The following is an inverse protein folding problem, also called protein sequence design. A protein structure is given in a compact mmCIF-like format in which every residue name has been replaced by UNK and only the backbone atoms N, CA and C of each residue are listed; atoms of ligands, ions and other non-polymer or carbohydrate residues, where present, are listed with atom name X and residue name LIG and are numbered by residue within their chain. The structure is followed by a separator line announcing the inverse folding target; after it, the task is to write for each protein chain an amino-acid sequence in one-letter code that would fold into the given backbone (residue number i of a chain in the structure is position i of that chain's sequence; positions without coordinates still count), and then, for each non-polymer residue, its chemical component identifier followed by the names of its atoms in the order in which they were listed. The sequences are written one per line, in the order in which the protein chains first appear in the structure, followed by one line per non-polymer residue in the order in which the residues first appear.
data_IF_559933113307
#
_entry.id   IF_559933113307
#
_cell.length_a   1.000
_cell.length_b   1.000
_cell.length_c   1.000
_cell.angle_alpha   90.00
_cell.angle_beta   90.00
_cell.angle_gamma   90.00
#
_symmetry.space_group_name_H-M   'P 1'
#
loop_
_entity.id
_entity.type
_entity.pdbx_description
1 polymer ?
#
# COMPACT_ATOMS: atom_id res chain seq x y z
N UNK A 1 -15.10 -3.97 11.92
CA UNK A 1 -14.30 -4.96 11.05
C UNK A 1 -14.81 -6.69 11.47
N UNK A 2 -14.89 -7.42 10.02
CA UNK A 2 -14.87 -8.42 9.99
C UNK A 2 -13.74 -9.29 10.01
N UNK A 3 -13.89 -10.67 10.36
CA UNK A 3 -12.66 -11.57 10.78
C UNK A 3 -12.47 -11.84 9.40
N UNK A 4 -12.50 -11.76 8.08
CA UNK A 4 -12.01 -11.76 6.91
C UNK A 4 -11.88 -10.43 6.32
N UNK A 5 -11.89 -8.90 6.95
CA UNK A 5 -10.96 -8.09 7.20
C UNK A 5 -10.13 -7.95 7.62
N UNK A 6 -10.07 -8.29 8.83
CA UNK A 6 -8.88 -8.62 9.76
C UNK A 6 -7.80 -9.65 9.70
N UNK A 7 -8.21 -10.39 8.38
CA UNK A 7 -7.29 -11.29 7.98
C UNK A 7 -6.51 -10.91 7.40
N UNK A 8 -7.49 -10.05 6.07
CA UNK A 8 -6.51 -8.86 5.15
C UNK A 8 -5.62 -7.99 5.76
N UNK A 9 -6.03 -7.13 6.57
CA UNK A 9 -5.74 -6.61 7.33
C UNK A 9 -4.10 -6.79 7.49
N UNK A 10 -4.19 -8.05 8.34
CA UNK A 10 -2.94 -8.44 9.22
C UNK A 10 -1.73 -9.13 7.41
N UNK A 11 -2.16 -9.57 6.82
CA UNK A 11 -1.80 -9.44 5.70
C UNK A 11 -0.93 -8.31 5.08
N UNK A 12 -1.29 -7.39 5.07
CA UNK A 12 -1.19 -6.04 4.41
C UNK A 12 -0.15 -5.02 5.71
N UNK A 13 -0.03 -5.41 6.81
CA UNK A 13 0.55 -4.84 8.01
C UNK A 13 1.92 -4.72 7.77
N UNK A 14 2.72 -5.52 7.83
CA UNK A 14 4.31 -6.01 7.69
C UNK A 14 4.76 -5.08 5.67
N UNK A 15 4.15 -5.23 4.76
CA UNK A 15 4.61 -4.15 3.43
C UNK A 15 3.46 -4.10 2.66
N UNK A 16 3.67 -3.03 2.29
CA UNK A 16 2.39 -3.40 1.04
C UNK A 16 2.80 -4.45 0.06
N UNK A 17 1.55 -5.17 -0.49
CA UNK A 17 1.44 -6.05 -1.08
C UNK A 17 0.40 -5.74 -2.17
N UNK A 18 1.03 -6.59 -3.71
CA UNK A 18 0.02 -7.07 -4.73
C UNK A 18 -1.15 -7.73 -4.16
N UNK A 19 -2.51 -6.98 -4.87
CA UNK A 19 -4.23 -7.40 -4.89
C UNK A 19 -4.18 -8.99 -4.61
N UNK A 20 -3.49 -9.39 -5.64
CA UNK A 20 -3.41 -10.79 -6.11
C UNK A 20 -2.57 -11.46 -5.27
N UNK A 21 -1.74 -10.94 -4.47
CA UNK A 21 -0.76 -12.08 -3.39
C UNK A 21 -1.63 -11.47 -2.57
N UNK A 22 -2.72 -10.83 -1.57
CA UNK A 22 -3.45 -10.87 -1.09
C UNK A 22 -4.81 -11.87 -1.07
N UNK A 23 -5.41 -12.35 -2.29
CA UNK A 23 -6.21 -12.73 -2.83
C UNK A 23 -5.94 -14.24 -2.55
N UNK A 24 -4.22 -14.57 -3.18
CA UNK A 24 -3.92 -15.99 -3.04
C UNK A 24 -3.65 -16.19 -1.60
N UNK A 25 -2.95 -15.59 -0.91
CA UNK A 25 -2.51 -15.81 0.69
C UNK A 25 -4.52 -16.42 1.43
N UNK A 26 -5.13 -15.25 1.44
CA UNK A 26 -6.47 -14.77 2.43
C UNK A 26 -7.16 -16.26 1.77
N UNK A 27 -6.80 -17.00 0.06
CA UNK A 27 -8.02 -18.09 0.11
C UNK A 27 -9.66 -17.55 -0.63
N UNK A 28 -9.30 -15.98 -1.00
CA UNK A 28 -10.60 -15.36 -1.02
C UNK A 28 -10.77 -15.02 -2.80
N UNK A 29 -11.94 -15.00 -3.19
CA UNK A 29 -11.79 -14.54 -4.50
C UNK A 29 -11.32 -13.00 -5.00
N UNK A 30 -10.80 -12.81 -5.88
CA UNK A 30 -10.34 -11.37 -6.19
C UNK A 30 -10.93 -10.58 -5.77
N UNK A 31 -12.63 -10.51 -6.51
CA UNK A 31 -13.15 -9.73 -6.62
C UNK A 31 -13.84 -8.93 -4.72
N UNK A 32 -14.30 -10.20 -4.08
CA UNK A 32 -14.23 -10.14 -2.20
C UNK A 32 -13.01 -9.25 -2.03
N UNK A 33 -11.55 -9.56 -2.27
CA UNK A 33 -10.52 -8.97 -1.62
C UNK A 33 -10.53 -7.44 -2.10
N UNK A 34 -11.00 -6.83 -3.09
CA UNK A 34 -11.11 -5.73 -3.44
C UNK A 34 -12.39 -4.77 -2.71
N UNK A 35 -13.68 -5.60 -2.30
CA UNK A 35 -14.44 -4.88 -1.69
C UNK A 35 -13.69 -4.72 -0.35
N UNK A 36 -13.13 -5.78 0.38
CA UNK A 36 -12.81 -5.74 1.96
C UNK A 36 -11.30 -4.95 1.76
N UNK A 37 -10.81 -4.75 0.87
CA UNK A 37 -9.80 -3.76 0.89
C UNK A 37 -10.26 -1.95 0.63
N UNK A 38 -11.54 -2.22 -0.20
CA UNK A 38 -12.23 -0.66 -0.40
C UNK A 38 -12.74 -0.35 1.01
N UNK A 39 -13.49 -0.90 1.65
CA UNK A 39 -13.80 -0.62 2.63
C UNK A 39 -12.94 -0.38 3.71
N UNK A 40 -11.36 -1.07 3.69
CA UNK A 40 -10.32 -0.67 4.89
C UNK A 40 -9.95 0.46 4.20
N UNK A 41 -9.52 0.99 3.24
CA UNK A 41 -9.23 2.09 2.85
C UNK A 41 -10.14 3.41 2.79
N UNK A 42 -10.95 2.93 2.51
CA UNK A 42 -12.33 3.78 3.32
C UNK A 42 -11.92 4.76 4.69
N UNK A 43 -12.02 3.54 5.76
CA UNK A 43 -11.77 3.25 6.84
C UNK A 43 -10.28 4.60 7.32
N UNK A 44 -9.69 4.07 6.52
CA UNK A 44 -8.09 5.19 6.64
C UNK A 44 -7.08 4.01 7.17
N UNK A 45 -7.68 2.73 7.55
CA UNK A 45 -6.96 1.55 8.27
C UNK A 45 -5.35 1.09 7.02
N UNK A 46 -5.64 1.16 5.92
CA UNK A 46 -4.34 0.82 4.92
C UNK A 46 -4.60 2.03 4.12
N UNK A 47 -3.31 1.71 3.46
CA UNK A 47 -2.41 3.08 2.21
C UNK A 47 -2.57 1.96 0.77
N UNK A 48 -3.06 2.33 -0.37
CA UNK A 48 -2.66 2.02 -1.46
C UNK A 48 -1.53 2.85 -1.99
N UNK A 49 -0.36 2.14 -2.56
CA UNK A 49 0.66 2.59 -3.24
C UNK A 49 0.62 2.58 -4.89
N UNK A 50 0.25 3.77 -5.28
CA UNK A 50 0.45 3.40 -6.91
C UNK A 50 2.11 3.49 -7.39
N UNK A 51 2.44 2.05 -8.19
CA UNK A 51 3.68 2.03 -8.87
C UNK A 51 4.18 3.79 -8.87
N UNK A 52 5.44 4.29 -8.83
CA UNK A 52 5.71 5.52 -9.57
C UNK A 52 5.90 5.18 -11.03
N UNK A 53 5.93 5.32 -12.14
CA UNK A 53 6.30 5.55 -13.22
C UNK A 53 7.89 5.32 -13.29
N UNK A 54 8.94 5.16 -13.74
CA UNK A 54 10.37 5.73 -14.06
C UNK A 54 10.35 6.95 -14.16
N UNK A 55 9.75 6.83 -15.53
CA UNK A 55 9.64 8.18 -16.32
C UNK A 55 8.96 9.84 -15.52
N UNK A 56 8.48 9.46 -14.25
CA UNK A 56 7.60 10.31 -13.15
C UNK A 56 8.78 10.60 -11.88
N UNK A 57 9.69 9.21 -11.82
CA UNK A 57 10.44 9.72 -10.85
C UNK A 57 11.36 11.04 -10.48
N UNK A 58 11.47 11.38 -9.61
CA UNK A 58 12.23 13.11 -9.30
C UNK A 58 13.57 11.95 -9.32
N UNK A 59 15.05 13.47 -10.07
CA UNK A 59 16.00 13.13 -10.01
C UNK A 59 16.98 13.21 -8.93
N UNK A 60 17.39 11.96 -9.07
CA UNK A 60 17.89 11.12 -7.58
C UNK A 60 18.77 12.60 -6.98
N UNK A 61 19.41 13.40 -7.69
CA UNK A 61 20.03 14.73 -7.37
C UNK A 61 19.43 15.42 -6.51
N UNK A 62 18.17 15.73 -7.05
CA UNK A 62 17.28 16.64 -6.71
C UNK A 62 16.79 15.84 -5.37
N UNK A 63 16.62 14.77 -5.39
CA UNK A 63 16.14 14.23 -3.73
C UNK A 63 17.29 14.60 -2.55
N UNK A 64 18.53 14.25 -3.02
CA UNK A 64 19.63 14.13 -1.97
C UNK A 64 20.00 16.19 -1.73
N UNK A 65 19.68 16.76 -2.38
CA UNK A 65 19.87 18.65 -2.10
C UNK A 65 18.77 18.26 -1.42
N UNK A 66 17.19 17.97 -1.33
CA UNK A 66 16.19 18.36 -0.35
C UNK A 66 16.63 17.93 0.85
N UNK A 67 17.03 16.45 0.97
CA UNK A 67 16.93 15.71 2.24
C UNK A 67 18.28 16.51 2.93
N UNK A 68 19.30 17.43 2.68
CA UNK A 68 20.34 18.13 2.88
C UNK A 68 19.98 19.22 3.33
N UNK A 69 18.75 19.75 2.84
CA UNK A 69 18.33 20.72 3.09
C UNK A 69 17.25 20.98 4.18
N UNK A 70 16.05 19.70 4.39
CA UNK A 70 15.16 19.19 5.63
C UNK A 70 16.00 18.95 6.73
N UNK A 71 17.52 18.24 6.78
CA UNK A 71 18.38 17.89 7.81
C UNK A 71 19.16 19.13 8.22
N UNK A 72 19.22 20.45 7.88
CA UNK A 72 20.27 21.14 8.22
C UNK A 72 19.11 22.53 9.09
N UNK A 73 17.92 21.89 9.25
CA UNK A 73 16.63 22.90 9.79
C UNK A 73 16.76 22.10 11.28
#
# INVERSE_FOLDING_TARGET
MSPEQHAIYRLCVERPRPVAEVASDSGLPLGVVRVLLSDLLAEGLIRVNRPVPPAQLPDAHILREVIGGLRAL
#
